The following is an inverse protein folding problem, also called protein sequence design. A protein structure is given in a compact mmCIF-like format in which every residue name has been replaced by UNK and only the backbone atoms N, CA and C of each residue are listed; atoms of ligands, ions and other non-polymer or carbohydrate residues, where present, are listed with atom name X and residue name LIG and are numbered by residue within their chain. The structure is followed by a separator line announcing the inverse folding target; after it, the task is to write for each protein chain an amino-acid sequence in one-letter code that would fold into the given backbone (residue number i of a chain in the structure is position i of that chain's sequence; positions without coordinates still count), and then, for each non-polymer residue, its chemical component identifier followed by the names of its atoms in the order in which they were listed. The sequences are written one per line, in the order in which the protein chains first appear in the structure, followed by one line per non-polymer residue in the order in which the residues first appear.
data_IF_200436651448
#
_entry.id   IF_200436651448
#
_cell.length_a   1.000
_cell.length_b   1.000
_cell.length_c   1.000
_cell.angle_alpha   90.00
_cell.angle_beta   90.00
_cell.angle_gamma   90.00
#
_symmetry.space_group_name_H-M   'P 1'
#
loop_
_entity.id
_entity.type
_entity.pdbx_description
1 polymer ?
#
# COMPACT_ATOMS: atom_id res chain seq x y z
N UNK A 1 -3.90 -7.48 -3.87
CA UNK A 1 -2.72 -8.55 -3.35
C UNK A 1 -1.71 -9.00 -4.48
N UNK A 2 -0.83 -9.71 -4.18
CA UNK A 2 0.14 -10.30 -4.48
C UNK A 2 1.44 -11.05 -3.63
N UNK A 3 1.69 -12.12 -4.15
CA UNK A 3 2.59 -13.75 -3.40
C UNK A 3 3.47 -14.07 -4.84
N UNK A 4 4.72 -13.83 -3.82
CA UNK A 4 5.82 -14.60 -4.91
C UNK A 4 5.80 -15.90 -4.06
N UNK A 5 6.23 -16.92 -5.40
CA UNK A 5 6.76 -18.36 -4.56
C UNK A 5 7.97 -18.41 -5.16
N UNK A 6 9.11 -18.82 -4.71
CA UNK A 6 9.81 -19.53 -5.06
C UNK A 6 9.72 -20.89 -5.82
N UNK A 7 10.88 -21.74 -6.88
CA UNK A 7 10.57 -22.23 -7.51
C UNK A 7 10.00 -23.97 -6.50
N UNK A 8 10.16 -23.83 -5.35
CA UNK A 8 9.39 -25.02 -4.96
C UNK A 8 8.26 -24.46 -4.23
N UNK A 9 7.58 -23.80 -4.73
CA UNK A 9 6.15 -22.92 -4.00
C UNK A 9 6.56 -22.50 -2.56
N UNK A 10 7.35 -22.33 -1.94
CA UNK A 10 7.75 -21.82 -1.07
C UNK A 10 7.49 -20.09 -1.33
N UNK A 11 6.48 -19.44 0.09
CA UNK A 11 6.45 -18.22 0.47
C UNK A 11 7.65 -17.03 0.05
N UNK A 12 7.95 -16.30 -0.57
CA UNK A 12 9.52 -15.81 -0.47
C UNK A 12 9.09 -13.89 -0.22
N UNK A 13 7.57 -13.60 -0.54
CA UNK A 13 7.12 -12.41 -0.26
C UNK A 13 5.78 -11.98 -0.66
N UNK A 14 5.10 -11.36 -0.67
CA UNK A 14 4.17 -10.45 -0.45
C UNK A 14 3.86 -9.11 -0.69
N UNK A 15 2.83 -8.65 -1.12
CA UNK A 15 2.36 -7.83 -1.00
C UNK A 15 1.08 -6.92 -1.07
N UNK A 16 0.22 -6.43 0.25
CA UNK A 16 -1.16 -6.35 0.26
C UNK A 16 -1.30 -4.81 -0.01
N UNK A 17 -2.09 -4.72 -0.79
CA UNK A 17 -2.87 -3.21 -0.89
C UNK A 17 -4.21 -3.67 -1.15
N UNK A 18 -5.27 -2.48 -0.54
CA UNK A 18 -6.41 -2.40 -0.45
C UNK A 18 -6.64 -0.87 -1.19
N UNK A 19 -8.15 -0.84 -1.43
CA UNK A 19 -8.96 0.36 -1.73
C UNK A 19 -8.78 1.43 -0.69
N UNK A 20 -8.88 2.68 -1.32
CA UNK A 20 -8.45 3.89 0.59
C UNK A 20 -10.20 4.13 0.73
N UNK A 21 -10.18 3.11 2.18
CA UNK A 21 -11.50 3.77 2.91
C UNK A 21 -11.43 5.23 3.64
N UNK A 22 -10.49 5.85 3.44
CA UNK A 22 -10.60 7.33 4.72
C UNK A 22 -11.64 8.29 3.61
N UNK A 23 -12.12 8.32 2.49
CA UNK A 23 -13.22 9.00 2.09
C UNK A 23 -14.60 8.44 2.81
N UNK A 24 -14.42 7.02 2.54
CA UNK A 24 -15.89 6.54 3.14
C UNK A 24 -16.10 6.93 4.75
N UNK A 25 -14.97 6.64 5.03
CA UNK A 25 -15.62 6.85 6.68
C UNK A 25 -15.39 8.18 7.57
N UNK A 26 -15.08 9.30 6.57
CA UNK A 26 -15.06 10.72 6.62
C UNK A 26 -16.63 11.00 6.43
N UNK A 27 -17.42 9.92 5.09
CA UNK A 27 -18.72 9.61 4.85
C UNK A 27 -19.42 9.50 5.98
N UNK A 28 -18.76 8.60 6.55
CA UNK A 28 -19.42 8.10 7.51
C UNK A 28 -19.98 8.68 9.12
N UNK A 29 -19.10 9.42 8.87
CA UNK A 29 -18.84 10.14 10.52
C UNK A 29 -17.94 9.11 11.69
N UNK A 30 -17.18 8.16 10.37
CA UNK A 30 -16.32 7.34 11.87
C UNK A 30 -17.77 5.85 12.19
N UNK A 31 -18.99 6.09 12.09
CA UNK A 31 -20.18 4.91 12.38
C UNK A 31 -20.59 4.23 11.64
N UNK A 32 -20.58 3.26 11.72
CA UNK A 32 -20.80 2.16 10.77
C UNK A 32 -22.56 1.70 10.97
N UNK A 33 -23.22 2.05 11.64
CA UNK A 33 -25.02 1.93 11.86
C UNK A 33 -25.10 3.44 11.81
N UNK A 34 -26.78 3.34 11.35
CA UNK A 34 -27.32 2.24 10.85
C UNK A 34 -27.07 1.88 9.33
N UNK A 35 -26.29 3.27 8.58
CA UNK A 35 -26.42 3.23 6.76
C UNK A 35 -24.73 3.19 6.77
N UNK A 36 -23.95 3.46 7.72
CA UNK A 36 -22.40 4.03 7.86
C UNK A 36 -21.77 3.00 7.00
N UNK A 37 -21.78 1.75 6.80
CA UNK A 37 -21.40 0.05 6.06
C UNK A 37 -21.57 0.45 4.45
N UNK A 38 -22.58 1.44 4.36
CA UNK A 38 -23.23 1.24 2.55
C UNK A 38 -22.11 2.35 2.18
N UNK A 39 -21.53 3.14 2.45
CA UNK A 39 -20.30 3.73 2.07
C UNK A 39 -19.58 3.02 2.08
N UNK A 40 -19.06 2.20 3.04
CA UNK A 40 -17.64 1.59 2.72
C UNK A 40 -17.69 0.37 1.57
N UNK A 41 -19.08 -0.54 1.69
CA UNK A 41 -19.01 -1.44 0.36
C UNK A 41 -18.89 -0.51 -0.94
N UNK A 42 -19.25 0.90 -0.92
CA UNK A 42 -19.19 1.64 -2.09
C UNK A 42 -17.78 1.61 -2.48
N UNK A 43 -16.82 2.38 -1.43
CA UNK A 43 -15.60 2.00 -1.24
C UNK A 43 -14.62 0.97 -2.04
N UNK A 44 -15.37 0.25 -1.41
CA UNK A 44 -14.43 -1.15 -1.57
C UNK A 44 -14.52 -1.76 -3.16
N UNK A 45 -15.89 -1.35 -3.62
CA UNK A 45 -16.59 -1.85 -5.23
C UNK A 45 -15.71 -0.73 -6.14
N UNK A 46 -15.55 0.66 -5.70
CA UNK A 46 -15.75 1.60 -6.45
C UNK A 46 -14.83 3.10 -5.90
N UNK A 47 -13.50 2.89 -6.21
CA UNK A 47 -12.33 3.33 -5.89
C UNK A 47 -11.32 4.11 -6.88
N UNK A 48 -10.61 4.92 -6.54
CA UNK A 48 -9.47 5.89 -7.60
C UNK A 48 -8.31 6.04 -7.15
N UNK A 49 -8.25 5.62 -5.94
CA UNK A 49 -7.02 5.77 -4.73
C UNK A 49 -7.19 4.18 -4.24
N UNK A 50 -6.06 3.50 -4.18
CA UNK A 50 -5.57 2.66 -3.09
C UNK A 50 -4.51 3.15 -2.33
N UNK A 51 -4.43 2.38 -1.15
CA UNK A 51 -3.74 2.21 0.21
C UNK A 51 -2.76 1.16 0.00
N UNK A 52 -1.57 0.77 -0.08
CA UNK A 52 -0.34 0.22 -0.43
C UNK A 52 0.15 0.11 1.30
N UNK A 53 -0.28 -0.88 1.88
CA UNK A 53 0.00 -1.61 2.79
C UNK A 53 0.97 -1.77 3.72
N UNK A 54 1.23 -2.80 2.80
CA UNK A 54 2.84 -3.49 3.48
C UNK A 54 3.36 -4.22 2.18
N UNK A 55 4.47 -4.55 2.09
CA UNK A 55 5.55 -5.37 1.61
C UNK A 55 5.92 -5.85 1.93
N UNK A 56 7.05 -7.24 2.12
CA UNK A 56 7.42 -8.15 2.68
C UNK A 56 8.20 -9.15 1.91
N UNK A 57 9.56 -9.22 1.95
CA UNK A 57 10.44 -10.25 1.35
C UNK A 57 11.43 -10.91 2.40
N UNK A 58 11.17 -12.01 2.37
CA UNK A 58 12.53 -12.60 3.18
C UNK A 58 13.78 -12.17 2.78
N UNK A 59 14.81 -11.62 3.98
CA UNK A 59 15.94 -11.35 3.42
C UNK A 59 17.23 -11.97 2.50
N UNK A 60 16.84 -13.44 2.69
CA UNK A 60 17.67 -13.95 1.87
C UNK A 60 17.57 -13.96 0.10
N UNK A 61 16.54 -12.98 0.12
CA UNK A 61 16.10 -12.94 -1.29
C UNK A 61 15.79 -11.28 -1.47
N UNK A 62 16.20 -10.41 -0.89
CA UNK A 62 17.04 -9.58 -0.94
C UNK A 62 17.39 -8.89 -2.18
N UNK A 63 17.65 -7.93 -2.92
CA UNK A 63 18.34 -7.23 -4.21
C UNK A 63 18.50 -8.43 -5.25
N UNK A 64 17.23 -9.06 -5.28
CA UNK A 64 16.71 -10.38 -6.31
C UNK A 64 16.06 -9.53 -7.37
N UNK A 65 15.92 -8.24 -7.51
CA UNK A 65 15.20 -7.85 -8.51
C UNK A 65 13.00 -8.07 -7.80
N UNK A 66 13.07 -8.81 -7.08
CA UNK A 66 11.76 -8.88 -6.65
C UNK A 66 11.00 -8.28 -6.48
N UNK A 67 11.41 -7.00 -5.83
CA UNK A 67 10.92 -5.64 -5.52
C UNK A 67 9.96 -5.18 -6.95
N UNK A 68 11.04 -5.23 -7.82
CA UNK A 68 10.47 -4.97 -9.52
C UNK A 68 9.28 -6.04 -9.77
N UNK A 69 9.38 -6.99 -9.63
CA UNK A 69 8.14 -8.40 -10.49
C UNK A 69 6.64 -7.64 -9.71
N UNK A 70 6.71 -7.49 -7.92
CA UNK A 70 5.60 -7.07 -7.21
C UNK A 70 5.00 -5.83 -7.92
N UNK A 71 6.21 -4.99 -7.96
CA UNK A 71 5.67 -3.51 -8.76
C UNK A 71 4.88 -3.57 -10.30
N UNK A 72 5.79 -4.70 -11.02
CA UNK A 72 4.78 -4.68 -12.59
C UNK A 72 3.55 -5.54 -12.17
N UNK A 73 3.67 -6.65 -11.46
CA UNK A 73 2.18 -7.54 -11.15
C UNK A 73 1.12 -5.97 -10.73
N UNK A 74 1.28 -5.39 -9.61
CA UNK A 74 0.62 -4.64 -8.85
C UNK A 74 -0.22 -3.25 -10.09
N UNK A 75 1.21 -2.51 -10.54
CA UNK A 75 0.55 -1.63 -11.26
C UNK A 75 -0.08 -2.04 -12.34
N UNK A 76 0.39 -3.09 -13.04
CA UNK A 76 -0.67 -4.12 -14.21
C UNK A 76 -2.23 -3.71 -13.85
N UNK A 77 -1.83 -4.21 -12.67
CA UNK A 77 -3.64 -4.60 -12.06
C UNK A 77 -4.28 -3.10 -11.65
N UNK A 78 -3.45 -1.95 -11.45
CA UNK A 78 -4.12 -1.41 -10.51
C UNK A 78 -4.53 -0.47 -12.30
N UNK A 79 -3.79 -0.23 -13.25
CA UNK A 79 -3.83 0.38 -14.68
C UNK A 79 -5.31 -0.60 -15.15
N UNK A 80 -5.60 -2.05 -14.99
CA UNK A 80 -6.80 -2.69 -15.56
C UNK A 80 -8.06 -1.92 -15.04
N UNK A 81 -7.10 -2.13 -13.59
CA UNK A 81 -8.63 -1.63 -12.33
C UNK A 81 -9.13 -0.29 -12.70
N UNK A 82 -8.34 1.11 -12.96
CA UNK A 82 -8.55 1.94 -13.46
C UNK A 82 -7.98 3.10 -12.09
N UNK A 83 -7.35 2.67 -11.27
CA UNK A 83 -6.88 3.38 -10.58
C UNK A 83 -5.83 4.55 -10.53
N UNK A 84 -5.68 5.37 -10.34
CA UNK A 84 -5.80 7.06 -10.23
C UNK A 84 -4.32 7.58 -9.70
N UNK A 85 -4.26 6.93 -8.56
CA UNK A 85 -3.66 7.28 -7.43
C UNK A 85 -3.10 6.39 -6.35
N UNK A 86 -2.08 5.89 -6.06
CA UNK A 86 -1.87 4.89 -5.21
C UNK A 86 -0.80 5.93 -3.47
N UNK A 87 -0.98 5.54 -2.45
CA UNK A 87 -0.57 5.90 -1.04
C UNK A 87 0.36 4.62 -0.86
N UNK A 88 1.72 4.95 -0.52
CA UNK A 88 1.78 3.96 0.43
C UNK A 88 1.74 4.46 2.24
N UNK A 89 2.32 3.42 2.70
CA UNK A 89 1.85 3.28 4.23
C UNK A 89 3.40 4.29 4.78
N UNK A 90 3.22 4.79 5.89
CA UNK A 90 4.07 5.43 6.35
C UNK A 90 5.76 4.43 6.15
N UNK A 91 6.49 5.17 6.14
CA UNK A 91 7.77 4.73 6.21
C UNK A 91 8.59 5.34 6.92
N UNK A 92 9.73 4.78 7.56
CA UNK A 92 10.75 5.78 8.41
C UNK A 92 11.66 6.45 7.55
N UNK A 93 11.56 7.88 7.59
CA UNK A 93 12.68 9.26 6.81
C UNK A 93 14.04 8.17 6.69
N UNK A 94 14.42 7.16 7.68
CA UNK A 94 15.81 6.86 7.51
C UNK A 94 16.10 5.44 6.42
N UNK A 95 14.71 5.40 6.17
CA UNK A 95 15.04 3.81 5.37
C UNK A 95 15.46 4.10 3.74
N UNK A 96 16.72 4.94 3.52
CA UNK A 96 16.50 4.77 2.12
C UNK A 96 16.34 3.64 0.84
N UNK A 97 16.82 2.54 1.35
CA UNK A 97 16.74 1.26 0.46
C UNK A 97 15.02 1.67 0.23
N UNK A 98 13.83 1.88 1.32
CA UNK A 98 12.57 1.33 0.95
C UNK A 98 12.31 2.70 -0.10
N UNK A 99 12.92 3.82 0.15
CA UNK A 99 12.69 5.31 -0.22
C UNK A 99 12.80 5.05 -2.07
N UNK A 100 14.39 4.74 -2.09
CA UNK A 100 14.66 4.50 -3.23
C UNK A 100 13.76 3.72 -4.33
N UNK A 101 13.08 2.60 -4.07
CA UNK A 101 11.78 1.86 -4.43
C UNK A 101 10.89 2.96 -5.82
N UNK A 102 11.10 4.36 -4.90
CA UNK A 102 9.86 5.33 -5.19
C UNK A 102 10.31 6.32 -6.54
N UNK A 103 11.98 6.39 -6.85
CA UNK A 103 12.04 7.12 -7.22
C UNK A 103 11.79 6.52 -8.87
N UNK A 104 11.41 5.48 -9.25
CA UNK A 104 11.64 4.95 -10.95
C UNK A 104 9.86 5.89 -11.04
N UNK A 105 9.08 6.19 -9.90
CA UNK A 105 7.83 7.02 -10.02
C UNK A 105 7.66 8.33 -9.93
N UNK A 106 6.49 9.53 -10.49
CA UNK A 106 6.49 10.85 -10.67
C UNK A 106 6.26 10.46 -9.15
N UNK A 107 6.23 10.41 -7.55
CA UNK A 107 6.30 10.17 -6.26
C UNK A 107 7.02 11.60 -5.95
N UNK A 108 5.76 11.63 -4.36
CA UNK A 108 5.86 12.97 -3.89
C UNK A 108 5.54 12.78 -2.53
N UNK A 109 6.50 13.15 -1.50
CA UNK A 109 6.04 12.99 -0.21
C UNK A 109 4.36 13.64 0.02
N UNK A 110 3.49 12.75 0.85
CA UNK A 110 2.43 12.70 0.78
C UNK A 110 2.50 13.66 2.26
N UNK A 111 2.71 13.00 3.44
CA UNK A 111 2.91 13.37 4.60
C UNK A 111 4.04 12.80 5.77
N UNK A 112 4.38 13.62 6.07
CA UNK A 112 5.27 13.48 7.31
C UNK A 112 4.70 13.52 8.70
N UNK A 113 5.23 12.38 9.46
CA UNK A 113 4.72 12.34 10.97
C UNK A 113 5.79 11.94 11.71
N UNK A 114 5.61 12.56 12.61
CA UNK A 114 7.20 13.14 13.87
C UNK A 114 6.53 12.80 15.63
N UNK A 115 7.24 11.57 16.02
CA UNK A 115 6.79 11.42 17.13
C UNK A 115 7.79 11.80 18.30
N UNK A 116 7.34 12.89 19.19
CA UNK A 116 8.40 13.63 20.37
C UNK A 116 8.20 12.66 21.49
N UNK A 117 9.13 12.76 22.39
CA UNK A 117 9.42 11.44 24.02
C UNK A 117 9.50 13.12 24.54
N UNK A 118 8.54 13.65 25.49
CA UNK A 118 9.14 14.48 26.75
C UNK A 118 9.18 13.53 27.93
N UNK A 119 10.37 13.40 28.28
CA UNK A 119 10.68 12.83 29.40
C UNK A 119 10.55 14.18 30.72
N UNK A 120 9.68 13.22 31.93
CA UNK A 120 8.90 13.40 32.93
C UNK A 120 10.58 14.01 33.82
#
# INVERSE_FOLDING_TARGET
MCILLDREDKVVGFAVTMPSLSKALKKSRGKMLPFGFLYLLKALKRYELIDMLMIGIIPSYHNKGLNAVIFDHLNTNFIKLGTKRVIANPQLENNTAVQNIFDYYPARPYMTRRCYLKTL
#
